data_IF_860599572310
#
_entry.id   IF_860599572310
#
_cell.length_a   1.000
_cell.length_b   1.000
_cell.length_c   1.000
_cell.angle_alpha   90.00
_cell.angle_beta   90.00
_cell.angle_gamma   90.00
#
_symmetry.space_group_name_H-M   'P 1'
#
loop_
_entity.id
_entity.type
_entity.pdbx_description
1 polymer ?
#
# COMPACT_ATOMS: atom_id res chain seq x y z
N UNK A 1 -3.14 7.74 -12.99
CA UNK A 1 -2.74 6.91 -13.85
C UNK A 1 -2.29 5.30 -13.61
N UNK A 2 -2.88 4.66 -14.28
CA UNK A 2 -1.93 3.54 -13.45
C UNK A 2 -1.12 2.81 -14.53
N UNK A 3 -0.11 2.30 -13.87
CA UNK A 3 1.45 1.67 -14.56
C UNK A 3 1.27 0.51 -14.11
N UNK A 4 2.23 -0.15 -14.91
CA UNK A 4 2.38 -1.71 -14.23
C UNK A 4 3.54 -2.03 -13.23
N UNK A 5 3.55 -2.75 -12.29
CA UNK A 5 4.59 -2.59 -11.49
C UNK A 5 4.61 -3.83 -10.32
N UNK A 6 5.90 -4.61 -10.02
CA UNK A 6 6.12 -5.85 -9.45
C UNK A 6 6.02 -5.47 -8.60
N UNK A 7 5.89 -6.29 -6.98
CA UNK A 7 5.53 -6.48 -5.43
C UNK A 7 6.47 -7.24 -5.09
N UNK A 8 7.66 -7.18 -4.59
CA UNK A 8 8.16 -8.29 -3.69
C UNK A 8 8.44 -7.99 -2.08
N UNK A 9 7.50 -9.30 -1.84
CA UNK A 9 7.86 -9.57 -0.12
C UNK A 9 8.92 -9.89 0.50
N UNK A 10 9.78 -9.15 0.26
CA UNK A 10 11.22 -9.80 1.05
C UNK A 10 11.54 -10.80 1.77
N UNK A 11 10.73 -10.74 2.89
CA UNK A 11 10.18 -12.22 3.72
C UNK A 11 9.81 -13.61 3.19
N UNK A 12 9.11 -13.40 2.12
CA UNK A 12 8.51 -14.93 1.18
C UNK A 12 9.27 -15.26 -0.16
N UNK A 13 9.86 -14.49 -0.67
CA UNK A 13 10.23 -14.50 -1.91
C UNK A 13 9.20 -14.12 -2.98
N UNK A 14 7.93 -13.95 -2.47
CA UNK A 14 6.65 -13.45 -3.39
C UNK A 14 6.89 -12.32 -3.73
N UNK A 15 6.67 -12.86 -5.67
CA UNK A 15 6.54 -11.26 -6.23
C UNK A 15 4.93 -11.49 -6.95
N UNK A 16 4.54 -10.23 -6.82
CA UNK A 16 2.68 -10.16 -7.74
C UNK A 16 2.88 -9.04 -8.51
N UNK A 17 2.99 -9.06 -9.89
CA UNK A 17 2.60 -8.26 -10.85
C UNK A 17 1.30 -7.94 -10.80
N UNK A 18 1.22 -6.36 -11.00
CA UNK A 18 -0.49 -5.82 -10.84
C UNK A 18 -0.25 -4.42 -11.81
N UNK A 19 -1.02 -3.52 -11.36
CA UNK A 19 -1.18 -2.10 -11.58
C UNK A 19 -1.44 -0.90 -10.35
N UNK A 20 -0.73 -0.53 -10.11
CA UNK A 20 0.05 0.78 -9.40
C UNK A 20 -0.64 2.01 -10.12
N UNK A 21 -1.87 2.92 -9.01
CA UNK A 21 -2.04 4.25 -9.17
C UNK A 21 -0.67 5.45 -9.06
N UNK A 22 -0.43 6.12 -10.25
CA UNK A 22 0.38 6.98 -9.65
C UNK A 22 -0.43 8.24 -9.15
N UNK A 23 -0.67 8.89 -8.22
CA UNK A 23 -1.26 9.80 -7.34
C UNK A 23 -0.47 10.84 -6.76
N UNK A 24 -0.33 11.73 -7.64
CA UNK A 24 0.17 13.42 -6.36
C UNK A 24 -0.79 13.93 -5.55
N UNK A 25 -1.84 13.21 -5.33
CA UNK A 25 -2.99 13.46 -4.35
C UNK A 25 -2.98 12.71 -3.24
N UNK A 26 -1.95 11.93 -3.09
CA UNK A 26 -2.01 11.35 -1.99
C UNK A 26 -0.76 11.27 -0.95
N UNK A 27 -1.08 11.69 0.37
CA UNK A 27 0.18 12.60 1.10
C UNK A 27 1.11 11.08 1.40
N UNK A 28 0.98 9.79 1.12
CA UNK A 28 1.63 8.48 1.76
C UNK A 28 1.44 7.59 0.66
N UNK A 29 2.09 6.26 0.64
CA UNK A 29 2.26 5.41 -0.15
C UNK A 29 0.48 4.39 0.31
N UNK A 30 -0.30 4.00 -0.26
CA UNK A 30 -1.43 3.80 -0.28
C UNK A 30 -1.34 1.89 -0.47
N UNK A 31 -1.93 1.12 -0.18
CA UNK A 31 -2.18 -0.32 -0.46
C UNK A 31 -3.68 -0.72 -0.15
N UNK A 32 -3.82 -1.43 -0.86
CA UNK A 32 -5.04 -1.98 -0.13
C UNK A 32 -5.70 -2.94 -0.06
N UNK A 33 -6.40 -3.19 1.03
CA UNK A 33 -6.35 -3.98 2.41
C UNK A 33 -6.90 -5.59 1.64
N UNK A 34 -7.40 -5.41 1.01
CA UNK A 34 -8.06 -6.71 0.51
C UNK A 34 -7.25 -7.32 -0.66
N UNK A 35 -6.36 -6.58 -1.01
CA UNK A 35 -4.87 -6.96 -1.86
C UNK A 35 -4.24 -7.33 -0.79
N UNK A 36 -3.88 -7.07 0.16
CA UNK A 36 -3.15 -7.60 0.89
C UNK A 36 -3.19 -8.88 1.34
N UNK A 37 -4.59 -8.93 1.72
CA UNK A 37 -4.65 -10.27 2.57
C UNK A 37 -5.28 -11.40 1.32
N UNK A 38 -5.31 -10.90 -0.21
CA UNK A 38 -5.68 -12.11 -1.33
C UNK A 38 -4.08 -12.49 -1.69
N UNK A 39 -2.98 -11.90 -1.47
CA UNK A 39 -1.54 -12.10 -1.69
C UNK A 39 -0.95 -12.09 -0.52
N UNK A 40 -1.21 -12.18 0.41
CA UNK A 40 -1.02 -13.12 2.13
C UNK A 40 0.63 -12.42 2.09
N UNK A 41 0.36 -10.88 1.73
CA UNK A 41 1.63 -10.38 2.20
C UNK A 41 1.92 -9.79 3.78
N UNK A 42 3.24 -9.65 4.02
CA UNK A 42 3.45 -9.81 5.79
C UNK A 42 3.06 -8.16 5.81
N UNK A 43 2.58 -8.00 7.12
CA UNK A 43 1.88 -7.32 7.77
C UNK A 43 2.42 -6.84 8.93
N UNK A 44 2.78 -5.27 9.18
CA UNK A 44 3.50 -5.18 10.54
C UNK A 44 2.05 -4.22 11.66
N UNK A 45 2.04 -4.24 12.31
CA UNK A 45 0.93 -3.50 13.44
C UNK A 45 1.72 -2.19 13.85
N UNK A 46 0.74 -1.07 13.86
CA UNK A 46 0.92 -0.06 13.60
C UNK A 46 0.86 -0.01 15.64
N UNK A 47 2.02 0.79 15.95
CA UNK A 47 1.79 0.90 18.03
C UNK A 47 0.54 2.08 17.92
N UNK A 48 0.38 2.59 17.29
CA UNK A 48 -1.13 3.57 17.03
C UNK A 48 -2.00 3.56 16.00
N UNK A 49 -2.84 3.38 15.86
CA UNK A 49 -4.04 3.65 14.60
C UNK A 49 -3.95 5.18 14.36
N UNK A 50 -3.65 5.32 12.90
CA UNK A 50 -3.92 6.60 12.15
C UNK A 50 -5.46 6.56 11.84
N UNK A 51 -5.84 7.92 11.93
CA UNK A 51 -6.89 8.34 11.44
C UNK A 51 -6.99 9.05 9.46
N UNK A 52 -6.93 8.79 8.91
CA UNK A 52 -6.74 9.24 7.32
C UNK A 52 -8.09 10.25 7.08
N UNK A 53 -7.66 11.46 6.66
CA UNK A 53 -8.75 12.15 6.01
C UNK A 53 -8.55 12.17 4.76
N UNK A 54 -9.76 12.78 3.89
CA UNK A 54 -9.64 12.82 2.43
C UNK A 54 -8.87 14.14 2.43
N UNK A 55 -9.23 14.88 1.19
CA UNK A 55 -8.56 16.43 0.48
C UNK A 55 -9.79 16.97 1.29
N UNK A 56 -11.12 16.59 1.06
CA UNK A 56 -12.14 17.56 1.22
C UNK A 56 -12.23 17.81 3.19
N UNK A 57 -11.09 17.03 3.62
CA UNK A 57 -11.48 16.94 5.38
C UNK A 57 -12.20 16.07 5.86
N UNK A 58 -13.11 15.14 4.68
CA UNK A 58 -13.82 14.17 5.53
C UNK A 58 -13.05 12.80 5.98
N UNK A 59 -13.71 12.65 7.05
CA UNK A 59 -13.29 10.89 7.20
C UNK A 59 -13.04 10.06 6.07
N UNK A 60 -11.76 8.91 5.96
CA UNK A 60 -11.85 8.15 4.97
C UNK A 60 -12.61 7.09 5.35
N UNK A 61 -14.21 6.82 4.63
CA UNK A 61 -14.83 5.50 4.50
C UNK A 61 -14.04 4.52 5.10
N UNK A 62 -13.50 3.88 4.66
CA UNK A 62 -12.17 2.91 5.03
C UNK A 62 -11.87 2.61 6.52
N UNK A 63 -11.91 3.66 7.33
CA UNK A 63 -11.79 3.74 8.52
C UNK A 63 -10.17 3.61 8.94
N UNK A 64 -9.65 3.18 10.16
CA UNK A 64 -8.67 3.71 10.41
C UNK A 64 -7.24 3.08 10.36
N UNK A 65 -6.39 3.30 9.52
CA UNK A 65 -5.06 2.58 9.18
C UNK A 65 -4.47 1.72 10.82
N UNK A 66 -3.93 0.39 10.72
CA UNK A 66 -3.70 -0.24 11.60
C UNK A 66 -2.63 -0.67 11.63
N UNK A 67 -1.72 -1.31 10.12
CA UNK A 67 -1.19 -2.11 9.80
C UNK A 67 -0.38 -1.15 8.23
N UNK A 68 0.98 -1.78 8.12
CA UNK A 68 1.57 -0.96 6.97
C UNK A 68 2.27 -2.80 6.75
N UNK A 69 2.96 -2.71 5.60
CA UNK A 69 3.55 -3.60 4.87
C UNK A 69 4.70 -2.49 4.26
N UNK A 70 5.90 -3.44 4.60
CA UNK A 70 7.07 -2.87 3.53
C UNK A 70 7.55 -4.07 2.36
N UNK A 71 7.40 -3.39 1.15
CA UNK A 71 7.95 -4.37 -0.06
C UNK A 71 8.70 -3.11 -0.72
N UNK A 72 9.54 -4.16 -1.35
CA UNK A 72 10.49 -3.70 -2.97
C UNK A 72 9.01 -3.49 -4.18
N UNK A 73 9.24 -2.23 -4.63
CA UNK A 73 8.34 -2.00 -5.42
C UNK A 73 9.47 -1.70 -6.64
N UNK A 74 9.18 -2.26 -7.83
CA UNK A 74 9.65 -2.17 -9.12
C UNK A 74 8.80 -1.85 -10.49
N UNK A 75 9.38 -0.51 -10.94
CA UNK A 75 9.01 -0.33 -11.74
C UNK A 75 9.87 0.11 -13.33
N UNK A 76 9.64 -0.51 -14.24
CA UNK A 76 10.11 -1.16 -15.29
C UNK A 76 11.46 -1.78 -14.82
N UNK A 77 12.94 -1.06 -15.03
CA UNK A 77 14.26 -1.21 -14.27
C UNK A 77 14.96 -0.64 -13.02
N UNK A 78 13.95 -0.13 -12.26
CA UNK A 78 14.03 0.02 -10.48
C UNK A 78 13.40 -0.18 -10.05
N UNK A 79 14.51 -1.03 -8.72
CA UNK A 79 13.64 -0.88 -8.04
C UNK A 79 13.86 -0.71 -6.43
N UNK A 80 12.61 -0.23 -5.91
CA UNK A 80 12.53 0.72 -4.38
C UNK A 80 12.18 -0.13 -2.92
N UNK A 81 12.83 -0.35 -1.85
CA UNK A 81 11.95 -0.79 -1.12
C UNK A 81 10.87 0.64 -0.39
N UNK A 82 9.56 0.33 -0.28
CA UNK A 82 8.51 1.29 0.10
C UNK A 82 7.91 0.47 1.09
N UNK A 83 7.55 1.48 2.23
CA UNK A 83 6.46 1.10 3.19
C UNK A 83 5.50 1.76 3.17
N UNK A 84 4.16 1.18 3.00
CA UNK A 84 2.61 1.32 2.49
C UNK A 84 1.89 0.94 3.36
N UNK A 85 1.04 2.21 3.65
CA UNK A 85 0.11 2.08 4.65
C UNK A 85 -1.31 1.22 4.24
N UNK A 86 -1.73 0.66 5.03
CA UNK A 86 -2.93 -0.58 4.77
C UNK A 86 -3.92 0.00 4.92
N UNK A 87 -5.04 0.55 3.85
CA UNK A 87 -6.07 0.82 4.35
C UNK A 87 -7.05 0.33 2.87
N UNK A 88 -8.86 0.77 3.13
CA UNK A 88 -9.07 0.69 1.85
C UNK A 88 -9.26 1.68 0.95
N UNK A 89 -8.53 1.33 -0.52
CA UNK A 89 -8.42 2.06 -1.30
C UNK A 89 -9.69 2.26 -2.37
N UNK A 90 -10.76 3.15 -2.15
CA UNK A 90 -11.74 2.79 -2.84
C UNK A 90 -11.81 2.09 -4.49
#
# INVERSE_FOLDING_TARGET
>A
MRIPISLFATSTGRIVDTHGLLDCGAGANLIDHHFVLKNRLPRTRLAKPLKPRNVDGTENVGGTIKYTVTLTLRISDTEETRKFYVMNCG
#
